data_IF_116858537465
#
_entry.id   IF_116858537465
#
_cell.length_a   1.000
_cell.length_b   1.000
_cell.length_c   1.000
_cell.angle_alpha   90.00
_cell.angle_beta   90.00
_cell.angle_gamma   90.00
#
_symmetry.space_group_name_H-M   'P 1'
#
loop_
_entity.id
_entity.type
_entity.pdbx_description
1 polymer ?
#
# COMPACT_ATOMS: atom_id res chain seq x y z
N UNK A 1 18.48 -43.49 12.27
CA UNK A 1 17.70 -42.29 13.12
C UNK A 1 18.18 -40.70 12.35
N UNK A 2 19.13 -40.54 12.02
CA UNK A 2 19.62 -39.72 11.43
C UNK A 2 18.76 -38.42 10.09
N UNK A 3 17.90 -39.49 9.23
CA UNK A 3 17.28 -39.30 8.15
C UNK A 3 15.76 -38.51 8.45
N UNK A 4 15.35 -38.56 9.91
CA UNK A 4 14.05 -37.79 10.01
C UNK A 4 14.82 -36.09 10.52
N UNK A 5 15.89 -36.10 10.99
CA UNK A 5 16.12 -34.93 11.34
C UNK A 5 15.94 -33.87 9.66
N UNK A 6 16.75 -34.30 9.35
CA UNK A 6 16.52 -33.66 7.16
C UNK A 6 15.07 -33.19 7.32
N UNK A 7 14.37 -33.53 7.44
CA UNK A 7 12.77 -34.02 6.94
C UNK A 7 12.17 -32.24 7.75
N UNK A 8 12.23 -32.51 8.93
CA UNK A 8 11.84 -31.59 9.87
C UNK A 8 12.35 -30.06 9.49
N UNK A 9 13.52 -29.80 8.90
CA UNK A 9 14.05 -28.49 8.85
C UNK A 9 13.98 -28.06 7.50
N UNK A 10 13.82 -28.88 6.16
CA UNK A 10 12.93 -28.31 5.52
C UNK A 10 11.46 -28.10 5.40
N UNK A 11 10.69 -28.72 6.23
CA UNK A 11 8.95 -28.04 6.15
C UNK A 11 9.03 -26.70 7.16
N UNK A 12 10.13 -26.35 8.05
CA UNK A 12 9.92 -25.05 8.22
C UNK A 12 10.63 -23.59 7.60
N UNK A 13 10.96 -24.22 6.23
CA UNK A 13 11.66 -23.23 5.49
C UNK A 13 10.60 -22.21 4.32
N UNK A 14 9.33 -23.59 4.58
CA UNK A 14 8.07 -23.20 3.46
C UNK A 14 6.78 -22.04 3.81
N UNK A 15 7.20 -21.86 5.48
CA UNK A 15 6.38 -20.77 5.98
C UNK A 15 6.42 -19.33 5.73
N UNK A 16 7.36 -18.88 4.99
CA UNK A 16 7.94 -17.42 4.56
C UNK A 16 7.39 -17.36 3.31
N UNK A 17 6.24 -17.72 2.75
CA UNK A 17 5.53 -17.52 1.57
C UNK A 17 3.75 -16.80 1.70
N UNK A 18 3.45 -16.12 3.04
CA UNK A 18 2.75 -15.46 3.31
C UNK A 18 2.68 -13.90 1.70
N UNK A 19 1.97 -14.22 0.51
CA UNK A 19 1.76 -13.23 -0.01
C UNK A 19 1.20 -11.67 0.69
N UNK A 20 2.41 -10.88 0.96
CA UNK A 20 2.36 -9.71 2.35
C UNK A 20 1.62 -8.80 0.97
N UNK A 21 0.66 -8.80 0.73
CA UNK A 21 -0.67 -7.78 -0.31
C UNK A 21 -0.38 -6.74 0.69
N UNK A 22 -0.04 -5.59 0.26
CA UNK A 22 -0.38 -4.19 0.52
C UNK A 22 0.79 -3.72 1.42
N UNK A 23 1.74 -4.26 1.59
CA UNK A 23 3.07 -3.59 2.31
C UNK A 23 2.84 -2.25 2.47
N UNK A 24 2.87 -1.88 1.34
CA UNK A 24 3.16 0.08 1.33
C UNK A 24 1.83 0.78 2.06
N UNK A 25 0.66 0.31 1.67
CA UNK A 25 -0.36 1.22 2.39
C UNK A 25 -0.37 1.00 4.10
N UNK A 26 0.10 0.04 4.68
CA UNK A 26 0.39 0.07 5.74
C UNK A 26 1.75 0.77 6.38
N UNK A 27 2.82 1.71 5.04
CA UNK A 27 3.54 2.26 5.90
C UNK A 27 2.88 4.00 5.61
N UNK A 28 1.51 4.11 5.22
CA UNK A 28 0.73 5.29 4.75
C UNK A 28 0.74 5.86 6.36
N UNK A 29 1.03 7.16 6.14
CA UNK A 29 0.60 7.95 7.54
C UNK A 29 0.13 9.36 7.00
N UNK A 30 -0.87 9.73 8.24
CA UNK A 30 -1.07 11.38 8.21
C UNK A 30 -0.17 12.29 8.15
N UNK A 31 0.00 13.92 7.32
CA UNK A 31 0.56 14.41 7.34
C UNK A 31 1.71 14.16 5.92
N UNK A 32 1.70 13.17 5.08
CA UNK A 32 2.73 12.40 4.51
C UNK A 32 1.96 13.84 3.46
N UNK A 33 3.27 14.38 2.63
CA UNK A 33 2.95 14.74 1.07
C UNK A 33 2.62 14.03 -0.04
N UNK A 34 2.57 14.48 -0.85
CA UNK A 34 1.87 13.73 -2.29
C UNK A 34 3.15 13.41 -2.45
N UNK A 35 3.90 13.56 -2.95
CA UNK A 35 5.31 13.60 -3.10
C UNK A 35 5.55 12.21 -2.63
N UNK A 36 5.65 11.78 -1.18
CA UNK A 36 5.50 10.78 0.13
C UNK A 36 5.26 9.65 -0.81
N UNK A 37 3.46 9.81 -1.02
CA UNK A 37 2.47 8.75 -1.00
C UNK A 37 2.67 8.57 -2.68
N UNK A 38 3.11 9.22 -3.72
CA UNK A 38 3.71 8.91 -4.72
C UNK A 38 4.89 7.85 -4.84
N UNK A 39 5.73 8.05 -4.12
CA UNK A 39 7.37 7.80 -4.15
C UNK A 39 6.58 6.49 -3.05
N UNK A 40 6.09 6.13 -2.39
CA UNK A 40 5.75 4.86 -1.50
C UNK A 40 4.26 3.59 -2.38
N UNK A 41 3.49 3.97 -3.33
CA UNK A 41 2.32 3.82 -3.72
C UNK A 41 2.96 3.71 -5.53
N UNK A 42 3.82 4.67 -5.95
CA UNK A 42 3.81 4.21 -7.11
C UNK A 42 3.26 5.59 -8.09
N UNK A 43 3.78 5.51 -9.30
CA UNK A 43 3.45 6.60 -10.37
C UNK A 43 2.58 6.46 -10.80
N UNK A 44 1.64 4.90 -10.88
CA UNK A 44 0.44 4.92 -11.18
C UNK A 44 -1.04 5.50 -10.98
N UNK A 45 -1.54 6.71 -10.47
CA UNK A 45 -2.56 7.10 -9.79
C UNK A 45 -3.59 7.97 -10.89
N UNK A 46 -4.32 8.20 -10.45
CA UNK A 46 -5.26 9.32 -10.71
C UNK A 46 -5.40 10.30 -10.27
N UNK A 47 -5.50 11.46 -10.40
CA UNK A 47 -6.02 12.82 -9.80
C UNK A 47 -7.77 12.69 -9.75
N UNK A 48 -8.18 12.43 -8.95
CA UNK A 48 -10.05 12.49 -9.19
C UNK A 48 -10.30 13.75 -8.53
N UNK A 49 -9.89 14.72 -7.74
CA UNK A 49 -10.19 15.85 -7.55
C UNK A 49 -8.89 16.45 -7.24
N UNK A 50 -8.90 17.78 -7.97
CA UNK A 50 -7.51 19.12 -7.80
C UNK A 50 -8.20 20.52 -7.92
N UNK A 51 -7.65 21.40 -6.62
CA UNK A 51 -8.08 22.66 -6.71
C UNK A 51 -6.31 23.25 -7.41
N UNK A 52 -5.74 22.62 -6.41
CA UNK A 52 -4.32 22.93 -6.25
C UNK A 52 -3.37 21.54 -6.44
N UNK A 53 -2.36 21.31 -6.64
CA UNK A 53 -1.16 20.60 -5.85
C UNK A 53 -1.38 20.26 -4.34
N UNK A 54 -1.39 21.05 -3.68
CA UNK A 54 -1.32 20.82 -2.22
C UNK A 54 -2.85 20.27 -1.52
N UNK A 55 -3.77 20.46 -2.26
CA UNK A 55 -5.44 20.32 -2.54
C UNK A 55 -5.51 19.39 -3.61
N UNK A 56 -5.54 18.07 -3.57
CA UNK A 56 -5.93 16.78 -4.22
C UNK A 56 -6.30 16.17 -3.69
N UNK A 57 -6.24 14.78 -4.45
CA UNK A 57 -7.24 13.66 -4.09
C UNK A 57 -6.53 12.52 -5.39
N UNK A 58 -5.47 11.47 -4.90
CA UNK A 58 -5.29 10.55 -5.52
C UNK A 58 -6.03 9.50 -5.40
N UNK A 59 -5.99 8.87 -6.91
CA UNK A 59 -6.66 7.84 -6.79
C UNK A 59 -5.61 6.11 -6.82
N UNK A 60 -5.24 5.07 -6.39
CA UNK A 60 -5.14 4.08 -6.86
C UNK A 60 -5.58 2.92 -7.19
N UNK A 61 -5.79 1.91 -7.84
CA UNK A 61 -6.27 0.95 -8.14
C UNK A 61 -5.44 0.00 -7.65
N UNK A 62 -5.61 -1.12 -7.19
CA UNK A 62 -4.88 -2.21 -6.97
C UNK A 62 -5.12 -3.44 -7.97
N UNK A 63 -4.16 -4.68 -7.70
CA UNK A 63 -4.37 -5.69 -8.37
C UNK A 63 -5.24 -6.38 -8.33
N UNK A 64 -6.38 -6.02 -7.38
CA UNK A 64 -7.59 -6.92 -7.47
C UNK A 64 -8.63 -5.95 -7.45
N UNK A 65 -8.50 -4.58 -7.69
CA UNK A 65 -9.67 -3.87 -8.63
C UNK A 65 -10.01 -2.70 -7.25
N UNK A 66 -9.51 -2.68 -6.06
CA UNK A 66 -9.80 -1.64 -4.67
C UNK A 66 -9.55 -0.72 -5.50
N UNK A 67 -10.37 0.41 -5.26
CA UNK A 67 -10.24 1.88 -5.42
C UNK A 67 -9.56 2.31 -3.86
N UNK A 68 -8.59 3.32 -4.02
CA UNK A 68 -7.60 3.81 -2.73
C UNK A 68 -7.52 4.92 -3.16
N UNK A 69 -7.98 6.01 -1.68
CA UNK A 69 -8.25 7.34 -2.21
C UNK A 69 -7.34 7.75 -1.45
N UNK A 70 -6.59 8.74 -1.45
CA UNK A 70 -5.72 9.32 -0.56
C UNK A 70 -6.07 10.87 -0.60
N UNK A 71 -6.43 11.96 0.57
CA UNK A 71 -7.38 13.17 0.17
C UNK A 71 -5.92 14.08 0.93
N UNK A 72 -5.25 15.22 -0.28
CA UNK A 72 -4.70 16.54 0.65
C UNK A 72 -5.22 17.55 1.40
N UNK A 73 -4.71 18.33 2.04
CA UNK A 73 -4.76 19.24 2.59
C UNK A 73 -3.69 20.13 2.95
N UNK A 74 -3.48 21.25 2.13
CA UNK A 74 -2.36 22.29 2.64
C UNK A 74 -0.95 21.44 2.85
N UNK A 75 -1.17 20.53 1.20
CA UNK A 75 0.20 19.41 1.13
C UNK A 75 0.30 18.38 1.70
N UNK A 76 -0.26 17.58 2.67
CA UNK A 76 -0.46 16.98 3.59
C UNK A 76 -1.66 15.86 3.59
N UNK A 77 -1.39 15.25 4.00
CA UNK A 77 -1.98 13.59 3.93
C UNK A 77 -3.15 14.03 5.12
N UNK A 78 -4.95 14.27 4.65
CA UNK A 78 -5.44 14.07 5.28
C UNK A 78 -6.40 12.98 6.35
N UNK A 79 -6.27 12.37 4.79
CA UNK A 79 -6.80 10.67 4.86
C UNK A 79 -7.08 10.02 3.66
N UNK A 80 -7.08 8.82 4.19
CA UNK A 80 -6.99 7.64 2.80
C UNK A 80 -8.03 6.99 3.50
N UNK A 81 -8.74 5.96 2.53
CA UNK A 81 -9.76 5.17 2.69
C UNK A 81 -9.77 4.03 1.40
N UNK A 82 -10.30 2.71 1.37
CA UNK A 82 -10.71 2.05 0.15
C UNK A 82 -12.26 2.25 0.14
N UNK A 83 -12.34 2.20 -1.27
CA UNK A 83 -14.29 2.63 -1.16
C UNK A 83 -14.54 1.16 -1.68
N UNK A 84 -15.99 1.29 0.01
CA UNK A 84 -16.33 -0.11 -0.48
C UNK A 84 -17.38 -0.24 -1.32
N UNK A 85 -17.55 -1.48 -2.10
CA UNK A 85 -18.93 -1.41 -2.52
C UNK A 85 -19.79 -1.68 -1.58
#
# INVERSE_FOLDING_TARGET
MKKLLFTLFMALALTACGTAYNTQLKQVQLGMTPDQIVNLMGEKYTVVEQRDYNNQTLMYVDKFKNQWYFQFVDGHLYKWYKEKE
#
